data_IF_135051416198
#
_entry.id   IF_135051416198
#
_cell.length_a   1.000
_cell.length_b   1.000
_cell.length_c   1.000
_cell.angle_alpha   90.00
_cell.angle_beta   90.00
_cell.angle_gamma   90.00
#
_symmetry.space_group_name_H-M   'P 1'
#
loop_
_entity.id
_entity.type
_entity.pdbx_description
1 polymer ?
#
# COMPACT_ATOMS: atom_id res chain seq x y z
N UNK A 1 -26.49 19.94 1.36
CA UNK A 1 -26.37 18.47 0.74
C UNK A 1 -26.66 17.65 2.17
N UNK A 2 -27.33 16.21 2.73
CA UNK A 2 -26.86 15.76 3.33
C UNK A 2 -25.73 14.85 3.01
N UNK A 3 -25.20 14.36 3.89
CA UNK A 3 -23.43 13.74 3.84
C UNK A 3 -23.93 12.16 3.56
N UNK A 4 -23.15 12.27 2.30
CA UNK A 4 -23.32 10.51 1.82
C UNK A 4 -23.20 9.48 3.37
N UNK A 5 -23.83 8.57 3.41
CA UNK A 5 -23.17 7.31 4.54
C UNK A 5 -22.78 6.22 3.87
N UNK A 6 -21.37 6.22 4.49
CA UNK A 6 -20.46 5.46 3.77
C UNK A 6 -19.83 4.42 4.97
N UNK A 7 -20.33 3.30 4.60
CA UNK A 7 -19.88 1.98 5.80
C UNK A 7 -19.03 1.38 4.76
N UNK A 8 -17.54 1.85 5.38
CA UNK A 8 -16.43 1.21 5.61
C UNK A 8 -15.80 0.29 6.00
N UNK A 9 -15.11 -0.96 4.95
CA UNK A 9 -14.79 -2.40 5.70
C UNK A 9 -13.42 -2.32 5.62
N UNK A 10 -12.70 -2.05 6.85
CA UNK A 10 -11.61 -3.31 7.35
C UNK A 10 -11.10 -4.34 7.17
N UNK A 11 -9.87 -4.94 6.85
CA UNK A 11 -9.69 -6.50 7.21
C UNK A 11 -8.79 -6.56 8.26
N UNK A 12 -8.48 -5.98 8.80
CA UNK A 12 -7.57 -5.90 9.80
C UNK A 12 -7.70 -4.51 10.83
N UNK A 13 -7.43 -4.50 12.11
CA UNK A 13 -7.56 -3.24 12.85
C UNK A 13 -5.74 -2.59 13.71
N UNK A 14 -4.39 -2.73 12.53
CA UNK A 14 -3.75 -2.49 12.58
C UNK A 14 -3.00 -1.17 11.74
N UNK A 15 -2.48 -0.20 12.25
CA UNK A 15 -2.30 1.30 11.50
C UNK A 15 -1.25 0.71 9.90
N UNK A 16 -1.60 -0.02 9.33
CA UNK A 16 -0.82 -0.89 8.41
C UNK A 16 -1.42 0.45 7.30
N UNK A 17 -0.63 0.36 5.84
CA UNK A 17 -0.51 0.88 4.62
C UNK A 17 -2.21 0.89 4.45
N UNK A 18 -2.46 -0.08 4.48
CA UNK A 18 -4.44 0.07 3.92
C UNK A 18 -5.69 0.77 4.73
N UNK A 19 -4.79 0.52 6.21
CA UNK A 19 -5.70 1.11 6.99
C UNK A 19 -5.67 3.12 7.36
N UNK A 20 -4.08 3.39 6.83
CA UNK A 20 -3.52 4.49 6.88
C UNK A 20 -4.42 5.46 5.85
N UNK A 21 -3.90 4.37 4.79
CA UNK A 21 -4.98 4.86 3.11
C UNK A 21 -6.12 4.98 3.44
N UNK A 22 -6.94 4.37 4.40
CA UNK A 22 -8.83 4.48 4.13
C UNK A 22 -8.54 5.81 5.54
N UNK A 23 -7.50 6.35 5.95
CA UNK A 23 -7.47 7.23 6.80
C UNK A 23 -7.55 8.61 6.30
N UNK A 24 -6.40 8.69 5.30
CA UNK A 24 -6.42 9.45 4.40
C UNK A 24 -7.63 9.83 3.28
N UNK A 25 -8.52 9.00 2.95
CA UNK A 25 -9.58 8.86 2.07
C UNK A 25 -10.79 9.98 3.25
N UNK A 26 -10.63 9.04 4.37
CA UNK A 26 -12.03 9.36 5.03
C UNK A 26 -11.70 11.02 5.22
N UNK A 27 -10.30 11.87 5.72
CA UNK A 27 -10.08 12.79 6.16
C UNK A 27 -9.99 13.81 4.52
N UNK A 28 -9.90 13.04 3.37
CA UNK A 28 -9.89 13.97 2.25
C UNK A 28 -11.63 14.12 1.86
N UNK A 29 -12.62 13.21 2.37
CA UNK A 29 -14.02 13.78 2.26
C UNK A 29 -15.05 13.88 3.23
N UNK A 30 -14.15 14.39 4.25
CA UNK A 30 -15.09 14.49 5.91
C UNK A 30 -16.07 15.37 5.24
N UNK A 31 -16.25 16.55 4.72
CA UNK A 31 -16.71 17.45 4.03
C UNK A 31 -18.19 16.91 3.25
N UNK A 32 -18.12 15.83 2.66
CA UNK A 32 -19.10 15.19 1.63
C UNK A 32 -19.74 13.76 1.70
N UNK A 33 -18.98 13.35 3.32
CA UNK A 33 -19.38 11.73 3.55
C UNK A 33 -19.48 12.05 5.36
N UNK A 34 -20.43 10.98 5.59
CA UNK A 34 -20.56 10.75 6.99
C UNK A 34 -20.03 8.84 7.01
N UNK A 35 -18.64 8.71 7.57
CA UNK A 35 -18.46 7.55 7.68
C UNK A 35 -18.52 6.76 8.94
N UNK A 36 -18.60 5.69 8.62
CA UNK A 36 -19.10 4.60 9.59
C UNK A 36 -17.99 3.34 9.43
N UNK A 37 -17.08 2.69 10.20
CA UNK A 37 -16.21 1.84 10.05
C UNK A 37 -16.35 0.50 10.83
N UNK A 38 -16.54 -0.36 9.67
CA UNK A 38 -16.57 -2.02 10.64
C UNK A 38 -14.97 -2.93 10.38
N UNK A 39 -14.60 -3.14 11.58
CA UNK A 39 -13.23 -4.29 11.53
C UNK A 39 -13.45 -5.09 12.34
N UNK A 40 -13.26 -6.08 11.50
CA UNK A 40 -12.72 -7.54 11.94
C UNK A 40 -12.28 -8.14 13.57
N UNK A 41 -11.72 -6.69 13.88
CA UNK A 41 -11.22 -6.78 15.61
C UNK A 41 -10.59 -6.23 16.09
N UNK A 42 -10.89 -5.92 17.64
CA UNK A 42 -10.38 -4.50 18.18
C UNK A 42 -8.97 -4.70 18.09
N UNK A 43 -8.39 -3.12 18.25
CA UNK A 43 -7.12 -3.10 17.59
C UNK A 43 -6.31 -1.50 17.63
N UNK A 44 -5.24 -0.90 17.61
CA UNK A 44 -4.79 0.31 17.48
C UNK A 44 -4.88 1.39 16.66
N UNK A 45 -5.28 0.43 15.40
CA UNK A 45 -6.03 1.10 14.29
C UNK A 45 -7.67 1.48 14.70
N UNK A 46 -8.18 0.83 14.86
CA UNK A 46 -10.04 0.69 15.48
C UNK A 46 -9.88 2.12 16.63
N UNK A 47 -8.96 1.91 17.51
CA UNK A 47 -9.32 2.40 18.40
C UNK A 47 -8.60 4.14 17.77
N UNK A 48 -7.95 4.50 17.13
CA UNK A 48 -6.84 5.68 16.44
C UNK A 48 -8.18 6.18 15.57
N UNK A 49 -9.38 5.47 15.01
CA UNK A 49 -10.45 5.72 14.27
C UNK A 49 -11.15 6.58 15.30
N UNK A 50 -11.43 5.39 16.88
CA UNK A 50 -12.75 6.26 17.58
C UNK A 50 -11.93 7.32 18.14
N UNK A 51 -10.68 7.57 18.12
CA UNK A 51 -9.90 9.11 18.78
C UNK A 51 -10.12 10.26 18.16
N UNK A 52 -10.44 9.84 16.73
CA UNK A 52 -10.87 10.95 15.79
C UNK A 52 -11.88 11.35 15.29
N UNK A 53 -13.33 10.90 16.08
CA UNK A 53 -14.72 11.49 16.22
C UNK A 53 -14.87 10.11 15.20
N UNK A 54 -14.48 9.12 14.61
CA UNK A 54 -14.69 7.95 13.27
C UNK A 54 -15.84 7.27 14.20
N UNK A 55 -16.96 7.19 13.68
CA UNK A 55 -17.77 5.52 14.10
C UNK A 55 -17.69 4.75 13.89
N UNK A 56 -17.24 3.89 14.48
CA UNK A 56 -16.48 2.42 14.10
C UNK A 56 -17.40 1.38 15.08
N UNK A 57 -17.29 0.41 14.50
CA UNK A 57 -17.81 -1.06 14.83
C UNK A 57 -16.61 -2.27 14.62
N UNK A 58 -17.14 -3.36 15.73
CA UNK A 58 -16.06 -4.08 15.58
C UNK A 58 -17.26 -5.65 15.51
N UNK A 59 -16.83 -6.65 14.64
CA UNK A 59 -17.44 -7.53 14.28
C UNK A 59 -16.46 -8.79 13.88
N UNK A 60 -16.05 -9.69 14.15
CA UNK A 60 -15.22 -10.93 13.97
C UNK A 60 -15.90 -11.79 12.10
N UNK A 61 -16.07 -10.78 11.46
CA UNK A 61 -16.09 -11.63 10.37
C UNK A 61 -15.42 -12.61 9.53
N UNK A 62 -15.55 -13.69 8.55
CA UNK A 62 -14.65 -14.21 8.10
C UNK A 62 -13.86 -13.92 7.39
N UNK A 63 -12.40 -13.58 7.42
CA UNK A 63 -11.37 -13.10 6.05
C UNK A 63 -11.33 -14.15 4.83
N UNK A 64 -11.44 -14.16 3.59
CA UNK A 64 -11.29 -15.00 2.79
C UNK A 64 -9.59 -15.24 2.44
N UNK A 65 -9.17 -15.48 3.06
CA UNK A 65 -7.71 -16.07 2.97
C UNK A 65 -7.00 -16.74 4.38
N UNK A 66 -5.92 -17.59 4.37
CA UNK A 66 -5.07 -17.61 5.23
C UNK A 66 -3.82 -17.77 4.74
N UNK A 67 -3.25 -18.01 6.33
CA UNK A 67 -1.77 -17.90 5.59
C UNK A 67 -1.42 -19.37 4.93
N UNK A 68 -0.29 -19.48 4.34
CA UNK A 68 -0.09 -20.72 3.53
C UNK A 68 0.69 -21.88 4.90
N UNK A 69 -0.24 -22.30 4.91
CA UNK A 69 0.63 -23.55 6.20
C UNK A 69 1.22 -24.27 5.33
N UNK A 70 2.63 -25.38 6.32
CA UNK A 70 3.49 -26.33 5.04
C UNK A 70 2.06 -27.36 4.61
N UNK A 71 2.07 -27.48 3.53
CA UNK A 71 0.90 -28.69 3.01
C UNK A 71 0.40 -29.77 3.26
N UNK A 72 1.34 -30.78 3.99
CA UNK A 72 1.11 -31.90 4.38
C UNK A 72 0.01 -32.28 5.55
N UNK A 73 -0.59 -31.41 6.21
CA UNK A 73 -1.43 -31.76 7.52
C UNK A 73 -2.68 -31.53 7.21
N UNK A 74 -2.83 -29.97 6.51
CA UNK A 74 -4.36 -29.48 6.01
C UNK A 74 -5.40 -30.15 5.95
N UNK A 75 -4.91 -31.04 4.86
CA UNK A 75 -6.03 -31.56 3.75
C UNK A 75 -7.06 -33.58 4.54
N UNK A 76 -6.52 -33.30 5.96
CA UNK A 76 -7.33 -34.47 6.74
C UNK A 76 -8.20 -33.63 7.55
N UNK A 77 -7.72 -32.53 8.22
CA UNK A 77 -7.98 -32.35 9.41
C UNK A 77 -9.70 -31.34 9.52
N UNK A 78 -10.19 -30.32 8.41
CA UNK A 78 -11.71 -30.31 8.19
C UNK A 78 -12.26 -29.98 7.16
N UNK A 79 -13.41 -30.80 7.16
CA UNK A 79 -14.60 -31.42 6.12
C UNK A 79 -14.65 -29.91 5.57
N UNK A 80 -14.35 -29.63 4.44
CA UNK A 80 -15.11 -28.13 3.57
C UNK A 80 -16.30 -27.62 4.00
N UNK A 81 -17.41 -28.94 3.80
CA UNK A 81 -18.70 -28.77 4.03
C UNK A 81 -18.64 -27.50 5.97
N UNK A 82 -18.40 -27.87 6.49
CA UNK A 82 -18.30 -27.10 8.07
C UNK A 82 -17.73 -25.58 7.84
N UNK A 83 -16.59 -25.55 7.03
CA UNK A 83 -15.81 -24.02 6.65
C UNK A 83 -17.31 -22.92 6.20
N UNK A 84 -17.62 -24.04 5.26
CA UNK A 84 -19.05 -23.16 4.62
C UNK A 84 -20.38 -22.76 5.41
N UNK A 85 -20.56 -23.75 6.87
CA UNK A 85 -21.73 -23.72 7.00
C UNK A 85 -21.26 -22.29 8.45
N UNK A 86 -19.72 -22.69 8.81
CA UNK A 86 -19.30 -21.43 9.71
C UNK A 86 -19.53 -20.04 8.72
N UNK A 87 -18.62 -19.76 7.71
CA UNK A 87 -18.55 -19.17 7.34
C UNK A 87 -20.26 -18.28 6.87
N UNK A 88 -20.99 -19.19 6.85
CA UNK A 88 -21.88 -18.17 6.04
C UNK A 88 -23.09 -17.98 6.98
N UNK A 89 -22.82 -18.50 8.59
CA UNK A 89 -23.52 -18.20 9.60
C UNK A 89 -23.04 -16.92 10.59
N UNK A 90 -21.71 -16.98 10.01
CA UNK A 90 -20.66 -15.78 10.66
C UNK A 90 -20.79 -14.50 9.62
N UNK A 91 -21.49 -15.01 8.45
CA UNK A 91 -21.75 -13.73 7.59
C UNK A 91 -23.06 -12.72 8.02
N UNK A 92 -24.45 -14.03 8.34
CA UNK A 92 -25.58 -14.15 8.43
C UNK A 92 -25.40 -13.01 9.86
N UNK A 93 -25.05 -13.24 10.84
CA UNK A 93 -24.56 -12.71 12.11
C UNK A 93 -23.72 -11.36 11.96
N UNK A 94 -23.13 -11.08 10.80
CA UNK A 94 -22.56 -9.84 10.60
C UNK A 94 -23.77 -8.87 10.26
N UNK A 95 -24.12 -9.77 9.23
CA UNK A 95 -25.23 -8.52 8.29
C UNK A 95 -26.35 -7.90 9.69
N UNK A 96 -26.98 -9.16 10.88
CA UNK A 96 -27.77 -8.84 11.19
C UNK A 96 -26.96 -7.98 12.46
N UNK A 97 -25.81 -7.89 13.07
CA UNK A 97 -25.21 -6.87 13.65
C UNK A 97 -24.96 -5.65 13.15
N UNK A 98 -25.02 -5.15 12.19
CA UNK A 98 -24.68 -4.43 11.36
C UNK A 98 -26.19 -3.55 11.32
N UNK A 99 -27.03 -4.64 10.83
CA UNK A 99 -28.54 -3.92 11.01
C UNK A 99 -28.96 -2.94 11.91
N UNK A 100 -28.65 -3.67 13.33
CA UNK A 100 -28.95 -3.52 14.49
C UNK A 100 -28.27 -2.42 15.60
N UNK A 101 -26.89 -2.02 14.68
CA UNK A 101 -25.96 -0.70 15.23
C UNK A 101 -25.85 0.42 14.28
N UNK A 102 -26.65 0.05 12.91
CA UNK A 102 -27.03 1.23 12.37
C UNK A 102 -28.31 1.90 12.27
N UNK A 103 -29.41 0.96 13.33
CA UNK A 103 -30.81 1.28 13.63
C UNK A 103 -31.62 1.87 12.71
N UNK A 104 -31.50 1.43 11.33
CA UNK A 104 -32.52 2.01 10.08
C UNK A 104 -31.79 3.08 9.57
N UNK A 105 -30.61 3.40 10.45
CA UNK A 105 -29.60 4.66 9.09
C UNK A 105 -29.92 4.15 8.21
N UNK A 106 -29.97 4.78 6.92
CA UNK A 106 -30.01 4.49 5.43
C UNK A 106 -28.07 4.52 5.17
N UNK A 107 -27.70 3.44 4.66
CA UNK A 107 -26.30 3.47 3.88
C UNK A 107 -26.32 3.80 2.54
N UNK A 108 -26.11 4.93 2.40
CA UNK A 108 -25.74 4.61 -0.11
C UNK A 108 -24.69 3.89 -0.10
N UNK A 109 -23.55 3.74 0.12
CA UNK A 109 -22.24 2.58 -0.67
C UNK A 109 -21.86 2.09 1.09
N UNK A 110 -21.30 0.90 0.68
CA UNK A 110 -20.82 -0.06 0.97
C UNK A 110 -19.12 -0.01 0.67
N UNK A 111 -18.11 0.74 0.74
CA UNK A 111 -16.91 0.17 0.51
C UNK A 111 -15.94 -0.63 1.02
N UNK A 112 -15.82 -1.54 0.67
CA UNK A 112 -14.44 -2.31 1.11
C UNK A 112 -12.95 -2.36 0.16
N UNK A 113 -12.00 -1.89 1.60
CA UNK A 113 -11.14 -0.86 1.19
C UNK A 113 -9.94 -2.27 1.23
N UNK A 114 -10.10 -3.24 1.00
CA UNK A 114 -8.99 -4.31 0.55
C UNK A 114 -9.64 -5.30 -0.82
N UNK A 115 -8.44 -6.20 -1.16
CA UNK A 115 -9.24 -7.09 -2.05
C UNK A 115 -9.67 -8.45 -1.16
N UNK A 116 -9.17 -8.89 -0.72
CA UNK A 116 -9.46 -10.40 0.51
C UNK A 116 -10.56 -9.98 0.94
N UNK A 117 -11.47 -9.01 0.95
CA UNK A 117 -12.87 -8.92 2.00
C UNK A 117 -14.09 -9.01 1.17
N UNK A 118 -14.72 -10.43 1.38
CA UNK A 118 -15.98 -10.31 0.71
C UNK A 118 -17.70 -9.87 1.45
N UNK A 119 -16.86 -9.59 2.42
CA UNK A 119 -18.11 -9.28 3.43
C UNK A 119 -18.78 -8.09 3.01
N UNK A 120 -18.20 -7.22 1.98
CA UNK A 120 -18.53 -6.33 1.87
C UNK A 120 -19.57 -6.25 0.47
N UNK A 121 -20.08 -7.42 -0.15
CA UNK A 121 -20.89 -7.90 -1.44
C UNK A 121 -22.01 -8.01 -0.40
N UNK A 122 -22.07 -8.61 0.60
CA UNK A 122 -23.34 -9.70 1.09
C UNK A 122 -24.00 -8.62 1.83
N UNK A 123 -23.23 -7.43 2.72
CA UNK A 123 -23.56 -5.96 3.29
C UNK A 123 -23.88 -5.05 2.48
N UNK A 124 -23.47 -5.10 1.52
CA UNK A 124 -24.00 -3.95 0.35
C UNK A 124 -25.85 -4.92 0.13
N UNK A 125 -25.16 -5.28 -0.47
CA UNK A 125 -27.00 -6.37 -0.70
C UNK A 125 -28.27 -6.38 0.00
N UNK A 126 -27.54 -6.69 1.59
CA UNK A 126 -28.43 -6.66 2.77
C UNK A 126 -29.10 -5.05 2.99
N UNK A 127 -28.38 -4.27 2.50
CA UNK A 127 -28.46 -2.83 3.14
C UNK A 127 -28.74 -2.30 1.92
N UNK A 128 -29.11 -2.84 0.94
CA UNK A 128 -29.30 -1.81 -0.31
C UNK A 128 -29.06 -0.66 -0.93
N UNK A 129 -27.40 -0.91 -0.73
CA UNK A 129 -26.46 -0.06 -0.76
C UNK A 129 -25.46 0.11 -1.87
N UNK A 130 -24.99 0.79 -2.46
CA UNK A 130 -24.38 0.30 -3.76
C UNK A 130 -22.75 -0.20 -3.33
N UNK A 131 -22.30 -1.25 -3.93
CA UNK A 131 -20.76 -1.76 -3.68
C UNK A 131 -19.24 -0.95 -4.09
N UNK A 132 -18.58 -0.58 -3.36
CA UNK A 132 -17.59 -0.14 -4.29
C UNK A 132 -16.11 -1.04 -3.73
N UNK A 133 -15.54 -0.99 -4.65
CA UNK A 133 -14.28 -2.17 -4.02
C UNK A 133 -12.91 -1.35 -4.67
N UNK A 134 -12.27 -0.88 -3.27
CA UNK A 134 -11.13 -1.03 -3.12
C UNK A 134 -10.36 -1.39 -3.89
N UNK A 135 -9.32 -1.96 -4.39
CA UNK A 135 -8.45 -3.24 -4.53
C UNK A 135 -7.16 -2.52 -4.47
N UNK A 136 -6.24 -2.83 -3.16
CA UNK A 136 -4.83 -2.11 -2.94
C UNK A 136 -3.39 -3.14 -3.10
N UNK A 137 -4.10 -4.36 -3.48
CA UNK A 137 -2.79 -5.39 -3.13
C UNK A 137 -2.80 -6.92 -4.48
N UNK A 138 -1.59 -7.18 -4.65
CA UNK A 138 -1.54 -8.32 -4.93
C UNK A 138 -1.71 -9.80 -4.34
N UNK A 139 -2.55 -9.77 -3.41
CA UNK A 139 -2.67 -10.56 -2.43
C UNK A 139 -1.54 -12.34 -2.40
N UNK A 140 -2.01 -12.91 -3.77
CA UNK A 140 -1.46 -13.83 -3.89
C UNK A 140 -0.09 -14.03 -4.29
N UNK A 141 0.67 -12.94 -5.19
CA UNK A 141 2.04 -12.93 -5.05
C UNK A 141 2.66 -12.10 -4.16
N UNK A 142 2.06 -11.35 -2.99
CA UNK A 142 3.04 -10.03 -2.61
C UNK A 142 2.62 -11.08 -1.11
N UNK A 143 2.02 -11.79 -0.65
CA UNK A 143 1.39 -12.37 0.82
C UNK A 143 1.40 -13.67 0.50
N UNK A 144 1.19 -14.48 -0.51
CA UNK A 144 1.04 -15.74 0.00
C UNK A 144 0.12 -16.33 -0.27
N UNK A 145 -1.07 -15.27 0.44
CA UNK A 145 -1.98 -16.20 0.78
C UNK A 145 -2.93 -17.04 -0.13
N UNK A 146 -3.51 -17.70 0.42
CA UNK A 146 -4.17 -18.87 0.18
C UNK A 146 -5.86 -18.38 0.24
N UNK A 147 -6.19 -17.86 -0.92
CA UNK A 147 -7.79 -17.16 -1.09
C UNK A 147 -8.24 -18.43 -1.23
N UNK A 148 -9.73 -18.49 -0.53
CA UNK A 148 -10.94 -19.37 -0.25
C UNK A 148 -11.67 -19.58 -1.62
N UNK A 149 -11.93 -20.40 -1.91
CA UNK A 149 -12.15 -20.63 -3.42
C UNK A 149 -11.50 -20.05 -4.61
N UNK A 150 -9.89 -19.17 -4.28
CA UNK A 150 -8.87 -19.29 -5.18
C UNK A 150 -9.05 -18.01 -5.81
N UNK A 151 -8.66 -17.80 -6.72
CA UNK A 151 -8.42 -16.54 -7.01
C UNK A 151 -9.19 -16.02 -8.44
N UNK A 152 -9.90 -16.98 -8.87
CA UNK A 152 -10.76 -16.76 -10.14
C UNK A 152 -12.03 -16.54 -9.88
N UNK A 153 -12.66 -16.53 -8.27
CA UNK A 153 -13.61 -16.45 -7.37
C UNK A 153 -13.30 -14.65 -7.21
N UNK A 154 -12.61 -14.50 -6.64
CA UNK A 154 -11.78 -13.10 -6.37
C UNK A 154 -12.34 -12.37 -7.31
N UNK A 155 -11.42 -12.28 -8.12
CA UNK A 155 -11.80 -11.61 -9.64
C UNK A 155 -13.33 -11.38 -10.29
N UNK A 156 -14.15 -12.33 -9.65
CA UNK A 156 -15.34 -12.81 -10.28
C UNK A 156 -16.07 -11.46 -9.38
N UNK A 157 -15.65 -11.62 -7.95
CA UNK A 157 -16.27 -10.99 -7.18
C UNK A 157 -15.98 -9.41 -7.14
N UNK A 158 -14.98 -8.85 -7.34
CA UNK A 158 -14.75 -7.59 -7.76
C UNK A 158 -15.08 -7.25 -8.60
N UNK A 159 -15.03 -8.09 -9.84
CA UNK A 159 -15.91 -7.72 -11.22
C UNK A 159 -17.44 -7.37 -11.23
N UNK A 160 -18.21 -7.94 -9.53
CA UNK A 160 -19.47 -8.16 -9.19
C UNK A 160 -19.80 -6.51 -8.75
N UNK A 161 -19.08 -5.73 -8.11
CA UNK A 161 -18.93 -4.53 -8.05
C UNK A 161 -19.52 -3.50 -8.47
N UNK A 162 -20.91 -2.51 -7.81
CA UNK A 162 -20.94 -1.46 -8.50
C UNK A 162 -19.83 -0.62 -9.40
N UNK A 163 -18.87 -0.48 -8.24
CA UNK A 163 -17.48 0.30 -8.76
C UNK A 163 -16.46 -0.04 -8.08
N UNK A 164 -15.53 -0.25 -9.07
CA UNK A 164 -13.83 -0.67 -9.18
C UNK A 164 -13.16 0.22 -8.83
N UNK A 165 -12.22 0.73 -7.53
CA UNK A 165 -10.95 1.31 -7.90
C UNK A 165 -10.15 0.49 -7.80
N UNK A 166 -8.66 0.35 -8.34
CA UNK A 166 -7.30 -0.26 -8.39
C UNK A 166 -6.77 0.93 -7.88
N UNK A 167 -5.83 0.97 -7.28
CA UNK A 167 -4.43 1.84 -6.43
C UNK A 167 -3.34 1.79 -7.62
N UNK A 168 -3.68 0.97 -8.79
CA UNK A 168 -2.77 1.26 -9.72
C UNK A 168 -3.37 0.27 -10.62
N UNK A 169 -2.55 0.87 -11.81
CA UNK A 169 -2.45 0.04 -13.34
C UNK A 169 -2.44 -1.46 -13.40
N UNK A 170 -1.36 -1.86 -12.41
CA UNK A 170 -0.89 -3.09 -12.43
C UNK A 170 -1.82 -4.16 -11.72
N UNK A 171 -2.41 -3.21 -10.50
CA UNK A 171 -3.37 -4.11 -9.56
C UNK A 171 -4.98 -4.03 -10.69
N UNK A 172 -4.98 -3.36 -11.37
CA UNK A 172 -6.08 -3.34 -12.42
C UNK A 172 -6.08 -4.15 -13.69
N UNK A 173 -4.89 -4.57 -13.60
CA UNK A 173 -4.58 -5.69 -14.79
C UNK A 173 -4.36 -6.78 -14.31
N UNK A 174 -3.72 -7.12 -12.79
CA UNK A 174 -3.41 -8.03 -12.50
C UNK A 174 -5.05 -8.61 -11.60
N UNK A 175 -5.90 -8.26 -11.63
CA UNK A 175 -7.16 -8.59 -10.92
C UNK A 175 -8.30 -8.80 -12.17
N UNK A 176 -7.37 -8.26 -13.60
CA UNK A 176 -8.41 -8.28 -14.90
C UNK A 176 -9.75 -7.78 -14.53
N UNK A 177 -9.82 -6.35 -14.29
CA UNK A 177 -11.05 -5.57 -13.67
C UNK A 177 -11.37 -4.99 -15.01
N UNK A 178 -13.09 -5.60 -15.11
CA UNK A 178 -13.59 -5.07 -16.07
C UNK A 178 -13.14 -3.30 -16.55
N UNK A 179 -13.21 -2.70 -17.76
CA UNK A 179 -12.91 -1.35 -18.00
C UNK A 179 -14.33 -0.58 -17.53
N UNK A 180 -15.45 -0.86 -17.68
CA UNK A 180 -16.33 -0.29 -16.94
C UNK A 180 -16.84 0.07 -15.74
N UNK A 181 -16.72 0.80 -15.05
CA UNK A 181 -16.69 1.09 -14.04
C UNK A 181 -15.68 1.04 -12.70
N UNK A 182 -14.59 0.92 -13.49
CA UNK A 182 -12.99 0.64 -12.65
C UNK A 182 -12.39 2.24 -13.19
N UNK A 183 -12.17 2.62 -11.97
CA UNK A 183 -11.01 3.52 -12.03
C UNK A 183 -9.40 3.50 -11.31
N UNK A 184 -8.64 3.70 -11.72
CA UNK A 184 -7.08 3.80 -11.30
C UNK A 184 -7.37 5.12 -10.50
N UNK A 185 -7.27 4.82 -9.09
CA UNK A 185 -7.14 6.11 -8.46
C UNK A 185 -5.79 5.76 -7.09
N UNK A 186 -4.54 6.31 -7.52
CA UNK A 186 -3.17 6.69 -6.53
C UNK A 186 -4.04 6.96 -4.99
N UNK A 187 -3.36 6.08 -4.31
CA UNK A 187 -4.05 6.25 -2.73
C UNK A 187 -3.18 7.71 -2.52
N UNK A 188 -3.53 8.60 -1.77
CA UNK A 188 -3.09 9.65 -1.18
C UNK A 188 -2.13 9.55 -0.15
N UNK A 189 -0.72 9.95 -0.49
CA UNK A 189 0.46 9.59 0.58
C UNK A 189 0.52 10.67 1.42
N UNK A 190 0.68 12.63 1.05
CA UNK A 190 1.16 13.37 1.72
C UNK A 190 -0.03 14.11 1.47
N UNK A 191 -0.26 15.69 2.32
CA UNK A 191 -0.36 16.84 1.72
C UNK A 191 0.32 17.38 1.16
N UNK A 192 -0.25 18.41 0.01
CA UNK A 192 0.49 19.38 -1.17
C UNK A 192 1.84 20.07 -0.06
N UNK A 193 1.07 20.36 1.21
CA UNK A 193 2.35 21.31 1.67
C UNK A 193 3.38 20.37 2.35
N UNK A 194 3.29 19.57 2.42
CA UNK A 194 4.78 18.40 3.06
C UNK A 194 5.66 18.26 2.30
N UNK A 195 5.53 18.79 0.66
CA UNK A 195 6.69 19.11 -0.05
C UNK A 195 8.05 19.87 0.24
N UNK A 196 8.96 19.39 -0.27
CA UNK A 196 10.12 19.78 0.49
C UNK A 196 11.39 19.55 -0.48
N UNK A 197 11.93 20.96 -0.79
CA UNK A 197 13.31 20.46 -1.48
C UNK A 197 14.86 21.11 -0.26
N UNK A 198 15.73 20.40 -0.54
CA UNK A 198 17.09 20.28 0.36
C UNK A 198 17.83 20.57 -0.88
N UNK A 199 18.34 21.66 -1.22
CA UNK A 199 19.49 21.51 -2.19
C UNK A 199 21.10 20.75 -1.90
N UNK A 200 21.39 21.12 -0.31
CA UNK A 200 22.49 20.22 0.17
C UNK A 200 22.15 18.50 0.37
N UNK A 201 22.16 17.70 -0.31
CA UNK A 201 22.30 16.54 0.27
C UNK A 201 23.55 16.33 0.83
N UNK A 202 23.22 15.43 1.15
CA UNK A 202 24.52 14.54 2.48
C UNK A 202 24.92 12.95 1.61
N UNK A 203 25.82 12.87 1.66
CA UNK A 203 26.57 11.90 0.76
C UNK A 203 26.03 10.72 1.27
N UNK A 204 24.72 10.06 1.03
CA UNK A 204 24.37 8.82 1.57
C UNK A 204 23.32 8.56 0.57
N UNK A 205 22.90 6.84 0.37
CA UNK A 205 21.66 6.49 -0.27
C UNK A 205 20.41 5.65 0.33
N UNK A 206 19.60 5.96 0.32
CA UNK A 206 18.61 5.58 1.53
C UNK A 206 17.74 4.30 0.92
N UNK A 207 17.49 2.99 1.59
CA UNK A 207 16.72 2.08 1.22
C UNK A 207 15.57 2.30 2.53
N UNK A 208 14.40 2.09 2.35
CA UNK A 208 13.67 2.39 3.29
C UNK A 208 12.35 1.18 2.93
N UNK A 209 12.30 0.16 4.10
CA UNK A 209 11.14 -0.07 4.27
C UNK A 209 10.41 -0.49 5.83
N UNK A 210 9.02 -0.55 5.71
CA UNK A 210 8.67 -0.85 7.18
C UNK A 210 9.72 -2.52 7.82
N UNK A 211 9.67 -3.20 7.28
CA UNK A 211 10.40 -4.68 7.86
C UNK A 211 11.76 -4.56 6.04
N UNK A 212 12.49 -4.91 6.37
CA UNK A 212 13.89 -5.24 5.59
C UNK A 212 13.37 -6.65 5.59
N UNK A 213 12.94 -7.01 3.53
CA UNK A 213 12.88 -8.54 3.63
C UNK A 213 13.42 -9.12 2.22
N UNK A 214 13.66 -10.20 1.87
CA UNK A 214 14.56 -10.75 0.41
C UNK A 214 13.42 -10.05 -0.85
N UNK A 215 11.93 -9.77 -0.30
CA UNK A 215 11.04 -9.54 -1.41
C UNK A 215 10.87 -7.47 -1.61
N UNK A 216 11.62 -7.05 -0.36
CA UNK A 216 11.70 -5.52 -0.47
C UNK A 216 12.94 -5.38 -0.71
N UNK A 217 13.82 -6.03 -1.27
CA UNK A 217 15.13 -6.04 -2.24
C UNK A 217 16.01 -5.46 -1.49
N UNK A 218 16.17 -5.56 -0.02
CA UNK A 218 16.98 -5.17 0.77
C UNK A 218 18.76 -5.18 0.05
N UNK A 219 18.88 -6.85 0.16
CA UNK A 219 19.74 -7.57 -0.60
C UNK A 219 20.28 -6.53 -1.72
N UNK A 220 18.94 -6.81 -2.70
CA UNK A 220 19.51 -5.96 -4.30
C UNK A 220 20.11 -4.46 -4.12
N UNK A 221 19.51 -4.26 -2.88
CA UNK A 221 20.04 -2.61 -2.75
C UNK A 221 21.63 -2.29 -2.40
N UNK A 222 22.12 -3.20 -1.61
CA UNK A 222 23.46 -3.59 -0.92
C UNK A 222 24.60 -3.97 -2.33
N UNK A 223 24.12 -5.28 -2.96
CA UNK A 223 24.81 -5.34 -4.06
C UNK A 223 24.88 -4.52 -5.13
N UNK A 224 23.54 -3.58 -5.89
CA UNK A 224 23.73 -2.72 -6.31
C UNK A 224 24.96 -1.31 -6.03
N UNK A 225 24.29 -0.49 -4.50
CA UNK A 225 24.92 -0.01 -3.64
C UNK A 225 27.02 -0.37 -3.90
N UNK A 226 27.31 -1.63 -3.56
CA UNK A 226 28.71 -2.05 -3.53
C UNK A 226 29.42 -2.18 -4.93
N UNK A 227 28.89 -2.77 -6.21
CA UNK A 227 29.21 -2.56 -7.56
C UNK A 227 28.75 -1.16 -7.80
N UNK A 228 28.42 -0.03 -7.73
CA UNK A 228 28.32 1.25 -7.89
C UNK A 228 29.76 2.05 -7.28
N UNK A 229 30.83 1.10 -6.48
CA UNK A 229 32.18 1.64 -6.06
C UNK A 229 31.71 3.21 -5.19
N UNK A 230 30.66 3.93 -4.97
CA UNK A 230 30.25 4.77 -4.68
C UNK A 230 31.31 4.96 -3.53
N UNK A 231 30.81 3.96 -2.44
CA UNK A 231 31.38 3.74 -0.88
C UNK A 231 32.82 4.44 -0.89
N UNK A 232 33.45 4.20 -2.18
CA UNK A 232 34.84 4.72 -2.37
C UNK A 232 35.33 5.91 -2.42
N UNK A 233 33.59 6.84 -2.82
CA UNK A 233 33.70 8.17 -2.94
C UNK A 233 33.09 8.87 -1.55
N UNK A 234 33.08 7.95 -0.34
CA UNK A 234 32.78 8.56 0.89
C UNK A 234 30.96 8.72 0.94
N UNK A 235 30.42 7.87 0.47
CA UNK A 235 29.47 7.77 0.00
C UNK A 235 28.52 6.39 1.18
N UNK A 236 27.47 6.66 1.97
CA UNK A 236 26.63 5.43 2.47
C UNK A 236 25.37 4.92 2.54
N UNK A 237 25.32 3.68 2.25
CA UNK A 237 23.94 2.95 2.52
C UNK A 237 23.54 2.87 3.55
N UNK A 238 22.19 3.74 3.71
CA UNK A 238 21.17 3.68 4.98
C UNK A 238 20.38 2.45 5.25
N UNK A 239 20.50 1.64 5.33
CA UNK A 239 18.67 0.58 5.79
C UNK A 239 18.30 0.77 6.26
N UNK A 240 16.99 1.27 6.29
CA UNK A 240 16.24 1.96 7.04
C UNK A 240 14.38 0.78 7.27
N UNK A 241 14.43 0.15 8.77
CA UNK A 241 13.50 -0.33 8.87
C UNK A 241 13.83 -1.82 9.34
N UNK A 242 12.69 -2.61 10.53
CA UNK A 242 13.08 -3.51 11.16
C UNK A 242 13.40 -4.74 10.42
N UNK A 243 14.17 -5.53 11.01
CA UNK A 243 15.15 -6.28 10.35
C UNK A 243 14.98 -7.93 11.74
N UNK A 244 14.62 -8.91 11.08
CA UNK A 244 14.85 -10.00 12.00
C UNK A 244 15.90 -10.74 12.30
N UNK A 245 16.72 -11.00 12.85
CA UNK A 245 17.83 -11.55 13.20
C UNK A 245 18.58 -12.23 12.37
N UNK A 246 17.66 -13.33 12.07
CA UNK A 246 17.95 -14.28 10.99
C UNK A 246 18.21 -13.33 9.43
N UNK A 247 17.51 -13.25 9.05
CA UNK A 247 17.66 -11.87 7.93
C UNK A 247 18.48 -11.11 7.99
N UNK A 248 19.23 -10.66 8.87
CA UNK A 248 20.24 -9.68 9.18
C UNK A 248 21.58 -10.43 8.97
N UNK A 249 21.97 -10.81 9.95
CA UNK A 249 22.89 -12.27 9.58
C UNK A 249 23.67 -12.09 8.42
N UNK A 250 22.33 -12.69 7.58
CA UNK A 250 22.39 -12.84 5.95
C UNK A 250 22.40 -11.55 5.11
N UNK A 251 21.88 -10.64 5.81
CA UNK A 251 22.50 -9.24 4.67
C UNK A 251 24.01 -8.71 5.20
N UNK A 252 24.38 -8.89 6.66
CA UNK A 252 25.84 -9.01 7.41
C UNK A 252 26.73 -9.79 6.37
N UNK A 253 26.60 -10.96 6.19
CA UNK A 253 27.42 -11.95 4.85
C UNK A 253 27.29 -11.18 3.52
N UNK A 254 26.29 -10.68 3.18
CA UNK A 254 26.18 -10.45 1.62
C UNK A 254 27.33 -8.97 1.86
N UNK A 255 27.24 -7.95 2.72
CA UNK A 255 27.86 -6.72 3.06
C UNK A 255 29.28 -6.96 3.47
N UNK A 256 29.76 -7.96 3.86
CA UNK A 256 31.27 -8.61 4.52
C UNK A 256 31.96 -8.91 2.84
N UNK A 257 31.36 -9.92 2.32
CA UNK A 257 31.30 -10.27 1.04
C UNK A 257 31.59 -9.72 -0.19
N UNK A 258 31.42 -8.03 -0.27
CA UNK A 258 31.27 -7.05 -1.18
C UNK A 258 32.56 -6.16 -0.55
N UNK A 259 33.20 -6.07 0.81
CA UNK A 259 34.14 -5.34 1.63
C UNK A 259 33.17 -3.63 1.67
N UNK A 260 32.00 -3.73 2.01
CA UNK A 260 31.33 -2.52 2.63
C UNK A 260 30.99 -1.98 3.33
N UNK A 261 31.66 -2.95 4.70
CA UNK A 261 31.28 -3.00 6.16
C UNK A 261 30.87 -1.49 6.64
N UNK A 262 32.05 -1.04 6.73
CA UNK A 262 32.38 0.70 6.93
C UNK A 262 30.93 1.87 6.45
N UNK A 263 30.28 1.08 5.12
CA UNK A 263 29.41 1.85 4.64
C UNK A 263 28.36 1.94 4.43
N UNK A 264 27.82 0.67 4.96
CA UNK A 264 26.58 0.41 5.22
C UNK A 264 26.19 0.23 6.44
N UNK A 265 25.19 0.92 6.87
CA UNK A 265 24.26 0.99 7.86
C UNK A 265 22.73 0.89 8.22
N UNK A 266 22.67 0.05 9.27
CA UNK A 266 21.00 -0.26 9.58
C UNK A 266 20.54 0.70 10.28
N UNK A 267 19.82 1.48 9.69
CA UNK A 267 18.70 2.47 10.82
C UNK A 267 17.55 2.13 10.89
N UNK A 268 16.97 2.02 12.44
CA UNK A 268 15.76 1.58 12.74
C UNK A 268 14.07 1.78 12.48
N UNK A 269 13.33 1.57 12.07
CA UNK A 269 12.13 2.09 11.64
C UNK A 269 11.63 3.72 12.01
N UNK A 270 11.48 5.31 11.27
CA UNK A 270 11.70 5.80 11.52
C UNK A 270 9.78 6.46 11.66
N UNK A 271 9.27 7.38 12.68
CA UNK A 271 7.98 7.93 11.95
C UNK A 271 8.47 8.74 11.53
N UNK A 272 9.17 9.48 11.53
CA UNK A 272 9.46 10.95 10.67
C UNK A 272 10.62 10.39 9.53
N UNK A 273 9.72 10.29 8.19
CA UNK A 273 11.14 9.98 7.32
C UNK A 273 10.99 11.14 6.65
N UNK A 274 10.84 12.22 6.90
CA UNK A 274 11.15 13.40 6.21
C UNK A 274 12.25 14.14 5.89
N UNK A 275 12.49 14.09 6.89
CA UNK A 275 14.41 14.25 7.44
C UNK A 275 15.33 13.58 6.50
N UNK A 276 14.77 12.43 6.33
CA UNK A 276 15.66 10.87 5.72
C UNK A 276 16.07 11.12 3.97
N UNK A 277 14.45 11.20 3.69
CA UNK A 277 14.58 11.70 2.07
C UNK A 277 14.83 13.02 1.84
N UNK A 278 14.29 14.03 2.45
CA UNK A 278 14.51 15.03 2.19
C UNK A 278 16.47 15.69 2.10
N UNK A 279 17.26 15.10 2.75
CA UNK A 279 18.94 15.12 2.71
C UNK A 279 19.63 13.78 2.17
N UNK A 280 18.95 12.74 1.67
CA UNK A 280 19.15 11.76 0.95
C UNK A 280 19.89 12.14 -0.46
N UNK A 281 21.13 11.69 -1.06
CA UNK A 281 21.37 11.99 -2.28
C UNK A 281 20.19 10.67 -3.55
N UNK A 282 19.88 9.81 -2.86
CA UNK A 282 19.10 8.81 -3.82
C UNK A 282 18.26 8.12 -3.13
N UNK A 283 17.43 7.32 -3.76
CA UNK A 283 16.46 7.01 -2.49
C UNK A 283 16.15 5.14 -3.71
N UNK A 284 16.47 4.10 -3.51
CA UNK A 284 16.42 2.65 -4.21
C UNK A 284 15.22 2.16 -3.27
N UNK A 285 14.40 1.69 -4.61
CA UNK A 285 13.34 1.11 -4.36
C UNK A 285 13.40 -0.23 -5.12
N UNK A 286 13.71 -1.58 -4.50
CA UNK A 286 14.21 -2.87 -5.37
C UNK A 286 12.92 -3.57 -5.11
N UNK A 287 12.04 -3.51 -4.54
CA UNK A 287 11.05 -4.27 -4.31
C UNK A 287 10.65 -5.38 -5.52
N UNK A 288 10.34 -6.26 -5.45
CA UNK A 288 9.59 -7.69 -6.89
C UNK A 288 8.76 -7.33 -6.81
N UNK A 289 7.71 -6.83 -6.03
CA UNK A 289 6.39 -6.40 -6.08
C UNK A 289 5.87 -5.32 -5.54
N UNK A 290 5.31 -4.44 -5.82
CA UNK A 290 4.49 -2.85 -5.49
C UNK A 290 3.23 -2.84 -5.57
N UNK A 291 2.37 -2.79 -4.66
CA UNK A 291 0.68 -2.56 -5.33
C UNK A 291 1.04 -1.01 -5.57
N UNK A 292 1.25 0.04 -5.04
CA UNK A 292 1.54 1.42 -4.90
C UNK A 292 3.06 2.11 -5.14
N UNK A 293 3.83 1.21 -4.32
CA UNK A 293 4.81 1.91 -3.56
C UNK A 293 4.88 3.08 -2.63
N UNK A 294 3.81 3.61 -1.64
CA UNK A 294 4.05 4.94 -0.63
C UNK A 294 5.42 5.31 -0.59
N UNK A 295 6.20 4.57 -0.55
CA UNK A 295 7.86 5.38 0.25
C UNK A 295 8.47 5.52 -0.97
N UNK A 296 8.29 5.22 -2.41
CA UNK A 296 8.87 6.00 -3.63
C UNK A 296 7.63 7.43 -3.87
N UNK A 297 6.45 7.36 -3.59
CA UNK A 297 6.21 8.81 -3.78
C UNK A 297 6.27 9.57 -2.21
N UNK A 298 7.07 8.77 -0.92
CA UNK A 298 7.16 10.04 -0.13
C UNK A 298 8.40 10.14 -0.23
N UNK A 299 9.36 9.37 -0.68
CA UNK A 299 10.93 10.06 -1.13
C UNK A 299 10.58 11.17 -2.29
N UNK A 300 9.72 11.50 -3.18
CA UNK A 300 9.81 12.01 -4.45
C UNK A 300 9.35 13.25 -4.02
N UNK A 301 7.72 13.38 -2.88
CA UNK A 301 7.42 14.32 -2.17
C UNK A 301 8.20 15.31 -1.42
N UNK A 302 9.77 14.17 -0.92
CA UNK A 302 10.59 14.80 0.14
C UNK A 302 11.84 15.49 -1.06
N UNK A 303 11.68 15.21 -2.29
CA UNK A 303 12.82 16.00 -2.81
C UNK A 303 14.09 14.94 -2.96
N UNK A 304 13.77 13.89 -2.90
CA UNK A 304 14.50 12.55 -2.81
C UNK A 304 14.80 12.35 -4.06
N UNK A 305 16.16 12.06 -4.78
CA UNK A 305 15.64 11.45 -6.37
C UNK A 305 15.98 9.50 -6.19
N UNK A 306 14.91 9.21 -7.42
CA UNK A 306 14.24 7.92 -6.94
C UNK A 306 15.00 7.07 -7.91
N UNK A 307 15.74 5.79 -7.25
CA UNK A 307 15.59 4.80 -8.32
C UNK A 307 15.09 3.50 -8.15
N UNK A 308 14.17 3.48 -9.36
CA UNK A 308 13.12 2.19 -8.68
C UNK A 308 13.33 0.86 -9.93
N UNK A 309 13.01 -0.34 -9.09
CA UNK A 309 12.70 -1.26 -10.05
C UNK A 309 11.33 -0.93 -11.01
N UNK A 310 11.45 -1.51 -11.81
CA UNK A 310 10.55 -1.47 -13.19
C UNK A 310 9.21 -2.67 -12.88
N UNK A 311 8.93 -2.75 -11.84
CA UNK A 311 7.44 -3.51 -11.21
C UNK A 311 6.20 -2.75 -10.43
N UNK A 312 5.67 -3.72 -10.86
CA UNK A 312 3.97 -3.09 -10.22
C UNK A 312 3.60 -1.80 -10.83
N UNK A 313 3.11 -1.50 -9.46
CA UNK A 313 2.59 0.24 -9.54
C UNK A 313 3.75 1.45 -9.09
N UNK A 314 4.84 0.94 -9.01
CA UNK A 314 5.97 2.08 -9.42
C UNK A 314 6.07 2.52 -10.83
N UNK A 315 5.33 1.57 -11.20
CA UNK A 315 5.42 2.58 -12.91
C UNK A 315 4.68 3.46 -13.49
N UNK A 316 3.59 3.19 -12.10
CA UNK A 316 2.59 4.23 -12.48
C UNK A 316 3.19 5.92 -11.99
N UNK A 317 4.01 5.35 -10.84
CA UNK A 317 4.73 6.93 -10.46
C UNK A 317 6.21 7.27 -10.86
N UNK A 318 7.21 6.25 -11.41
CA UNK A 318 7.89 6.80 -11.87
C UNK A 318 7.99 6.12 -13.23
N UNK A 319 7.96 8.08 -13.82
CA UNK A 319 8.74 8.16 -15.59
C UNK A 319 10.06 7.81 -15.72
N UNK A 320 10.47 7.16 -16.61
CA UNK A 320 12.48 6.68 -16.08
C UNK A 320 12.75 8.21 -17.28
N UNK A 321 13.91 8.18 -16.22
CA UNK A 321 14.41 10.00 -17.14
C UNK A 321 13.49 11.22 -16.72
N UNK A 322 12.41 11.67 -16.33
CA UNK A 322 11.41 12.50 -15.64
C UNK A 322 11.58 12.40 -14.49
N UNK A 323 10.96 11.67 -13.51
CA UNK A 323 10.63 11.47 -12.49
C UNK A 323 10.91 11.06 -11.53
N UNK A 324 12.34 9.92 -12.10
CA UNK A 324 12.92 8.95 -11.38
C UNK A 324 13.45 8.62 -12.54
N UNK A 325 14.74 7.24 -11.89
CA UNK A 325 15.00 6.05 -13.12
C UNK A 325 14.68 4.86 -12.62
N UNK A 326 14.24 4.02 -13.73
CA UNK A 326 14.19 3.12 -13.90
C UNK A 326 14.38 1.75 -13.86
N UNK A 327 15.06 0.32 -13.55
CA UNK A 327 16.10 -0.23 -13.39
C UNK A 327 15.34 -2.00 -13.43
N UNK A 328 16.13 -2.76 -14.37
CA UNK A 328 15.73 -3.79 -13.97
C UNK A 328 16.56 -5.14 -13.34
N UNK A 329 17.83 -4.52 -13.55
CA UNK A 329 19.07 -5.23 -13.30
C UNK A 329 19.85 -4.89 -12.00
N UNK A 330 20.26 -5.23 -11.39
CA UNK A 330 21.52 -4.89 -9.69
C UNK A 330 22.56 -4.27 -10.76
N UNK A 331 23.28 -4.10 -12.07
CA UNK A 331 23.91 -3.61 -12.58
C UNK A 331 23.46 -2.34 -13.39
N UNK A 332 22.20 -2.06 -13.78
CA UNK A 332 21.93 -1.14 -14.08
C UNK A 332 21.25 -0.09 -12.98
N UNK A 333 21.23 -0.67 -11.32
CA UNK A 333 20.76 0.14 -10.37
C UNK A 333 22.45 0.39 -10.22
N UNK A 334 23.48 -0.29 -9.88
CA UNK A 334 24.86 0.28 -9.96
C UNK A 334 24.98 1.59 -10.75
N UNK A 335 24.38 1.45 -12.09
CA UNK A 335 25.00 2.19 -13.10
C UNK A 335 24.49 3.57 -12.85
N UNK A 336 23.20 3.79 -12.58
CA UNK A 336 22.21 5.00 -11.78
C UNK A 336 22.75 5.77 -10.51
N UNK A 337 23.22 4.46 -9.62
CA UNK A 337 24.23 5.46 -8.37
C UNK A 337 24.92 6.39 -8.82
N UNK A 338 25.57 5.58 -9.77
CA UNK A 338 27.25 6.43 -10.10
C UNK A 338 26.68 7.71 -10.72
N UNK A 339 25.77 8.03 -11.35
CA UNK A 339 25.16 8.62 -11.98
C UNK A 339 24.27 9.72 -11.45
N UNK A 340 23.67 9.70 -10.68
CA UNK A 340 22.48 10.23 -9.41
C UNK A 340 23.33 10.66 -8.41
N UNK A 341 24.72 10.23 -8.18
CA UNK A 341 25.12 10.72 -6.34
C UNK A 341 25.73 12.02 -7.49
N UNK A 342 26.36 11.98 -8.63
CA UNK A 342 27.31 13.23 -9.13
C UNK A 342 26.62 14.28 -10.13
N UNK A 343 25.40 14.14 -10.43
CA UNK A 343 24.99 15.42 -11.63
C UNK A 343 23.94 16.29 -10.34
N UNK A 344 23.61 17.35 -10.98
CA UNK A 344 22.46 17.71 -10.83
C UNK A 344 20.99 17.58 -11.16
N UNK A 345 20.31 17.24 -9.80
CA UNK A 345 19.29 16.07 -10.25
C UNK A 345 18.30 17.05 -10.33
N UNK A 346 18.28 18.39 -9.82
CA UNK A 346 17.02 19.39 -9.35
C UNK A 346 16.22 19.68 -9.95
N UNK A 347 16.19 19.78 -11.61
CA UNK A 347 15.03 19.38 -12.56
C UNK A 347 14.44 18.21 -12.25
N UNK A 348 14.91 17.07 -12.73
CA UNK A 348 14.02 15.51 -12.06
C UNK A 348 13.42 15.92 -10.78
N UNK A 349 13.67 16.61 -9.47
CA UNK A 349 13.01 16.25 -8.43
C UNK A 349 12.17 17.14 -8.56
N UNK A 350 12.07 18.49 -8.97
CA UNK A 350 10.71 19.17 -9.39
C UNK A 350 9.92 18.53 -10.25
N UNK A 351 9.79 18.03 -11.25
CA UNK A 351 9.32 17.13 -11.96
C UNK A 351 8.50 16.10 -10.92
N UNK A 352 9.46 15.32 -10.45
CA UNK A 352 8.71 14.76 -9.31
C UNK A 352 7.87 14.91 -8.43
N UNK A 353 8.23 16.31 -7.82
CA UNK A 353 7.09 16.52 -6.91
C UNK A 353 5.66 16.88 -7.20
N UNK A 354 5.77 17.96 -8.58
CA UNK A 354 5.28 18.15 -9.53
C UNK A 354 3.78 17.37 -9.58
N UNK A 355 4.54 16.10 -9.85
CA UNK A 355 4.05 14.56 -10.13
C UNK A 355 2.99 13.90 -9.05
N UNK A 356 3.73 13.71 -7.97
CA UNK A 356 3.02 13.80 -7.02
C UNK A 356 2.32 14.61 -6.20
N UNK A 357 2.35 15.89 -6.37
CA UNK A 357 1.70 17.00 -5.55
C UNK A 357 0.01 16.64 -6.52
N UNK A 358 0.13 16.64 -8.02
CA UNK A 358 -1.43 16.39 -8.29
C UNK A 358 -1.77 15.20 -9.07
N UNK A 359 -1.48 13.89 -8.10
CA UNK A 359 -1.72 12.76 -8.23
C UNK A 359 -1.90 11.78 -7.31
N UNK A 360 -1.41 12.10 -5.68
CA UNK A 360 -0.81 11.43 -4.87
C UNK A 360 -1.12 12.11 -3.45
N UNK A 361 -1.49 13.77 -3.62
CA UNK A 361 -1.74 15.04 -2.24
C UNK A 361 -3.38 14.17 -1.90
N UNK A 362 -3.48 14.95 -1.11
CA UNK A 362 -4.52 15.10 -0.21
C UNK A 362 -5.96 15.69 -0.61
N UNK A 363 -5.36 16.33 -1.30
CA UNK A 363 -6.04 17.44 -2.05
C UNK A 363 -6.86 17.17 -3.13
N UNK A 364 -5.91 16.33 -4.24
CA UNK A 364 -6.73 15.42 -5.20
C UNK A 364 -7.53 14.18 -5.06
N UNK A 365 -7.00 13.21 -3.97
CA UNK A 365 -7.17 12.00 -3.94
C UNK A 365 -9.29 12.23 -4.10
N UNK A 366 -9.19 12.72 -2.37
CA UNK A 366 -10.81 12.83 -2.31
C UNK A 366 -11.93 13.04 -2.85
N UNK A 367 -11.66 14.04 -3.98
CA UNK A 367 -12.24 14.59 -5.23
C UNK A 367 -12.56 13.72 -6.26
N UNK A 368 -11.25 12.73 -6.50
CA UNK A 368 -11.23 11.69 -7.44
C UNK A 368 -11.90 10.67 -6.77
N UNK A 369 -12.20 10.05 -5.68
CA UNK A 369 -12.77 8.81 -5.16
C UNK A 369 -14.28 9.14 -5.17
N UNK A 370 -14.75 11.02 -4.75
CA UNK A 370 -16.14 11.48 -4.74
C UNK A 370 -16.83 11.85 -5.76
N UNK A 371 -16.00 11.72 -7.04
CA UNK A 371 -16.84 11.70 -8.13
C UNK A 371 -17.00 9.66 -8.85
N UNK A 372 -15.94 8.74 -8.31
CA UNK A 372 -16.50 7.19 -8.14
C UNK A 372 -18.25 7.22 -7.75
N UNK A 373 -17.94 7.89 -6.31
CA UNK A 373 -19.57 7.66 -5.35
C UNK A 373 -20.60 7.92 -6.43
N UNK A 374 -20.54 9.58 -6.61
CA UNK A 374 -21.41 10.17 -7.53
C UNK A 374 -21.78 9.30 -8.70
N UNK A 375 -20.84 9.02 -9.03
CA UNK A 375 -21.10 8.07 -10.79
C UNK A 375 -21.62 6.60 -10.12
N UNK A 376 -21.63 6.01 -9.02
CA UNK A 376 -22.25 4.63 -8.50
C UNK A 376 -23.64 4.80 -8.22
N UNK A 377 -24.39 6.12 -8.23
CA UNK A 377 -25.57 6.51 -7.51
C UNK A 377 -26.57 6.54 -8.09
N UNK A 378 -25.82 6.81 -9.86
CA UNK A 378 -26.98 7.32 -10.87
C UNK A 378 -27.02 6.35 -11.36
#
# INVERSE_FOLDING_TARGET
MDKLVVLYICIDSTLGGSTASLLNLIDSVKDEVYPIVLFPEEGVGQAYFAENDIECYVYPFIKLYKFKKNRLIDVWQYPWRWHYIKKWRNEKGCIRFVKDVLKGRHVDIVHSNTSPNDIGVSLAKALRAKHVWHVREFVDTHFHFDIYRGIPRLRKLINQADARIAISSAVKNHWEMLEENTWVINDAVRCMMDTCYYPAKEPYVLFSSYNLTEEKGSRLAIEAFAKSGIAEKGFRLMLMGNCKDEYKSSLLNTICGFGVEDSVEFVPCQTDVKPWFAKATAYIMASECEGLGRVTAEAMFFGCPVIARATGGTLDLVKDGETGCLFDTVDECAALLRELCVRDNKAMILRAQEFVEHNLSQEVYGPKVMEVYKNVLI
#
